data_IF_821454127097
#
_entry.id   IF_821454127097
#
_cell.length_a   1.000
_cell.length_b   1.000
_cell.length_c   1.000
_cell.angle_alpha   90.00
_cell.angle_beta   90.00
_cell.angle_gamma   90.00
#
_symmetry.space_group_name_H-M   'P 1'
#
loop_
_entity.id
_entity.type
_entity.pdbx_description
1 polymer ?
#
# COMPACT_ATOMS: atom_id res chain seq x y z
N UNK A 1 2.04 17.61 12.56
CA UNK A 1 1.63 17.57 11.41
C UNK A 1 2.16 15.94 10.94
N UNK A 2 1.11 14.59 11.47
CA UNK A 2 2.21 13.43 11.42
C UNK A 2 2.41 12.85 9.94
N UNK A 3 1.64 13.01 9.16
CA UNK A 3 0.76 12.48 7.83
C UNK A 3 1.69 12.49 6.86
N UNK A 4 2.80 13.89 6.93
CA UNK A 4 3.61 13.76 5.46
C UNK A 4 5.04 12.50 6.10
N UNK A 5 5.00 12.62 7.56
CA UNK A 5 6.23 11.62 7.80
C UNK A 5 6.41 10.33 7.10
N UNK A 6 4.97 10.16 7.43
CA UNK A 6 4.40 8.73 6.78
C UNK A 6 4.68 8.15 5.51
N UNK A 7 4.01 9.05 4.81
CA UNK A 7 4.23 9.03 3.15
C UNK A 7 5.57 9.30 2.68
N UNK A 8 6.24 9.80 3.24
CA UNK A 8 7.71 10.19 2.75
C UNK A 8 8.57 8.66 3.29
N UNK A 9 8.58 8.54 4.48
CA UNK A 9 8.79 7.05 4.89
C UNK A 9 8.26 5.73 3.86
N UNK A 10 7.21 5.49 3.85
CA UNK A 10 6.55 4.52 2.92
C UNK A 10 7.57 4.91 1.18
N UNK A 11 7.10 6.27 0.99
CA UNK A 11 8.03 6.24 -0.80
C UNK A 11 9.62 6.09 -0.90
N UNK A 12 10.08 6.31 0.29
CA UNK A 12 11.72 6.12 0.60
C UNK A 12 11.86 4.41 0.45
N UNK A 13 11.09 3.99 1.70
CA UNK A 13 11.62 2.09 1.91
C UNK A 13 10.96 1.08 0.65
N UNK A 14 10.13 1.99 -0.27
CA UNK A 14 9.56 1.40 -1.51
C UNK A 14 10.75 1.17 -2.36
N UNK A 15 11.04 2.41 -2.88
CA UNK A 15 12.08 2.80 -3.43
C UNK A 15 13.50 2.07 -3.53
N UNK A 16 14.21 2.23 -2.09
CA UNK A 16 15.40 1.87 -1.60
C UNK A 16 15.64 0.31 -1.97
N UNK A 17 14.87 -0.20 -1.55
CA UNK A 17 14.15 -1.83 -1.66
C UNK A 17 13.91 -2.33 -2.95
N UNK A 18 13.30 -1.45 -3.86
CA UNK A 18 12.62 -1.73 -5.39
C UNK A 18 11.55 -2.69 -5.21
N UNK A 19 10.87 -2.40 -4.17
CA UNK A 19 9.38 -2.91 -3.72
C UNK A 19 8.58 -3.26 -4.64
N UNK A 20 8.04 -2.37 -5.98
CA UNK A 20 7.41 -2.01 -6.79
C UNK A 20 7.83 -2.22 -8.17
N UNK A 21 7.67 -2.93 -9.24
CA UNK A 21 7.91 -2.21 -10.51
C UNK A 21 6.91 -1.95 -11.24
N UNK A 22 7.14 -1.03 -12.54
CA UNK A 22 5.90 -0.82 -13.25
C UNK A 22 5.19 -1.22 -13.92
N UNK A 23 4.23 -1.34 -13.84
CA UNK A 23 2.69 -2.41 -14.16
C UNK A 23 2.90 -3.41 -13.28
N UNK A 24 3.58 -3.74 -12.29
CA UNK A 24 2.71 -4.85 -11.12
C UNK A 24 1.23 -4.44 -10.92
N UNK A 25 0.77 -6.17 -10.66
CA UNK A 25 -0.46 -6.30 -9.89
C UNK A 25 -0.09 -6.65 -8.28
N UNK A 26 -0.69 -6.02 -7.60
CA UNK A 26 -0.53 -5.72 -6.23
C UNK A 26 -1.78 -6.09 -5.86
N UNK A 27 -1.87 -7.34 -4.91
CA UNK A 27 -3.14 -7.82 -3.72
C UNK A 27 -2.91 -7.36 -2.93
N UNK A 28 -3.64 -6.59 -2.16
CA UNK A 28 -3.19 -6.06 -0.98
C UNK A 28 -4.31 -6.80 0.11
N UNK A 29 -3.97 -7.38 1.21
CA UNK A 29 -4.22 -8.47 2.21
C UNK A 29 -5.12 -7.29 2.92
N UNK A 30 -6.43 -7.25 2.95
CA UNK A 30 -7.07 -5.99 4.00
C UNK A 30 -7.95 -7.01 5.47
N UNK A 31 -7.39 -6.37 6.67
CA UNK A 31 -8.29 -6.90 7.46
C UNK A 31 -9.15 -5.98 8.14
N UNK A 32 -9.43 -5.21 7.88
CA UNK A 32 -10.25 -3.90 8.02
C UNK A 32 -9.65 -3.50 9.24
N UNK A 33 -8.67 -3.87 9.85
CA UNK A 33 -7.85 -2.94 10.88
C UNK A 33 -6.97 -1.86 10.95
N UNK A 34 -6.68 -0.89 10.89
CA UNK A 34 -5.82 0.28 10.42
C UNK A 34 -4.85 0.67 9.64
N UNK A 35 -3.74 -0.56 10.44
CA UNK A 35 -2.80 -0.90 9.29
C UNK A 35 -2.81 -1.14 8.25
N UNK A 36 -3.50 -2.14 8.06
CA UNK A 36 -4.14 -2.30 6.72
C UNK A 36 -5.06 -1.66 5.80
N UNK A 37 -5.65 -0.51 6.51
CA UNK A 37 -6.16 0.23 5.41
C UNK A 37 -5.35 2.06 5.48
N UNK A 38 -4.65 1.82 6.19
CA UNK A 38 -3.77 3.11 6.21
C UNK A 38 -2.47 2.69 4.77
N UNK A 39 -2.18 1.34 5.16
CA UNK A 39 -1.26 0.66 3.96
C UNK A 39 -1.55 1.06 2.41
N UNK A 40 -3.50 0.37 2.65
CA UNK A 40 -4.20 0.57 1.10
C UNK A 40 -4.07 1.78 0.62
N UNK A 41 -4.44 3.07 1.65
CA UNK A 41 -4.36 4.22 1.15
C UNK A 41 -3.31 5.15 0.82
N UNK A 42 -1.87 4.66 1.24
CA UNK A 42 -0.54 4.70 0.83
C UNK A 42 -0.33 3.99 -0.61
N UNK A 43 -0.38 3.11 -0.87
CA UNK A 43 -0.52 2.49 -2.17
C UNK A 43 -1.67 3.22 -3.30
N UNK A 44 -2.32 3.58 -3.11
CA UNK A 44 -3.57 4.35 -3.44
C UNK A 44 -2.85 5.51 -3.86
N UNK A 45 -2.25 6.28 -2.73
CA UNK A 45 -1.90 7.75 -2.82
C UNK A 45 -0.36 7.36 -4.01
N UNK A 46 0.33 6.67 -4.26
CA UNK A 46 1.47 6.21 -4.88
C UNK A 46 1.22 5.39 -6.19
N UNK A 47 -0.29 5.01 -6.38
CA UNK A 47 -0.37 3.72 -7.65
C UNK A 47 0.19 4.56 -8.72
N UNK A 48 -0.37 5.90 -9.35
CA UNK A 48 0.10 6.48 -10.08
C UNK A 48 1.86 6.60 -10.18
N UNK A 49 2.55 6.67 -9.33
CA UNK A 49 3.65 7.16 -9.47
C UNK A 49 4.67 5.46 -10.01
N UNK A 50 4.22 4.42 -8.97
CA UNK A 50 4.41 3.30 -9.29
C UNK A 50 3.97 2.32 -10.68
N UNK A 51 3.13 2.82 -10.84
CA UNK A 51 2.14 2.43 -12.07
C UNK A 51 1.75 0.65 -11.67
N UNK A 52 1.02 0.89 -10.72
CA UNK A 52 0.36 0.03 -10.13
C UNK A 52 -1.22 -0.61 -10.35
N UNK A 53 -1.07 -1.88 -10.99
CA UNK A 53 -2.48 -2.36 -10.62
C UNK A 53 -2.77 -3.17 -9.35
N UNK A 54 -4.05 -2.31 -8.85
CA UNK A 54 -4.20 -2.70 -7.43
C UNK A 54 -5.44 -3.60 -7.03
N UNK A 55 -5.27 -4.76 -6.38
CA UNK A 55 -6.84 -5.94 -6.01
C UNK A 55 -6.60 -5.13 -4.21
N UNK A 56 -7.74 -5.85 -4.05
CA UNK A 56 -8.10 -5.88 -2.39
C UNK A 56 -8.61 -7.39 -2.27
N UNK A 57 -8.57 -7.67 -1.52
CA UNK A 57 -8.29 -8.97 -0.83
C UNK A 57 -8.77 -9.26 0.87
N UNK A 58 -10.36 -9.65 1.31
CA UNK A 58 -10.47 -9.35 2.55
C UNK A 58 -10.59 -11.06 2.96
N UNK A 59 -10.51 -11.43 4.24
CA UNK A 59 -10.85 -12.65 4.51
C UNK A 59 -11.34 -12.56 5.82
N UNK A 60 -12.87 -12.98 5.49
CA UNK A 60 -13.83 -13.07 6.98
C UNK A 60 -13.43 -14.51 7.57
N UNK A 61 -13.04 -14.71 8.85
CA UNK A 61 -12.62 -15.79 9.33
C UNK A 61 -13.79 -15.77 10.19
N UNK A 62 -14.50 -15.58 10.32
CA UNK A 62 -15.69 -16.38 10.53
C UNK A 62 -15.52 -17.03 12.43
N UNK A 63 -15.12 -15.72 13.05
CA UNK A 63 -14.44 -16.57 14.41
C UNK A 63 -15.71 -15.77 15.17
#
# INVERSE_FOLDING_TARGET
MPASSLKHHFLRFATDHGLFGKGDRVLVALSGGVDSVVLLQLLLDWQAYFDLHLGVAHLDHAL
#
